data_IF_477396430398
#
_entry.id   IF_477396430398
#
_cell.length_a   1.000
_cell.length_b   1.000
_cell.length_c   1.000
_cell.angle_alpha   90.00
_cell.angle_beta   90.00
_cell.angle_gamma   90.00
#
_symmetry.space_group_name_H-M   'P 1'
#
loop_
_entity.id
_entity.type
_entity.pdbx_description
1 polymer ?
#
# COMPACT_ATOMS: atom_id res chain seq x y z
N UNK A 1 8.17 -15.77 -48.32
CA UNK A 1 8.49 -16.34 -46.20
C UNK A 1 9.60 -15.50 -46.18
N UNK A 2 9.71 -14.63 -45.37
CA UNK A 2 10.93 -13.83 -44.81
C UNK A 2 11.42 -14.13 -43.01
N UNK A 3 12.31 -15.51 -43.28
CA UNK A 3 12.69 -15.68 -42.10
C UNK A 3 12.72 -14.87 -40.97
N UNK A 4 12.39 -14.50 -40.08
CA UNK A 4 12.81 -13.68 -38.79
C UNK A 4 13.97 -14.43 -37.80
N UNK A 5 15.13 -13.64 -38.28
CA UNK A 5 16.35 -13.97 -37.71
C UNK A 5 16.01 -14.04 -35.88
N UNK A 6 15.65 -14.91 -34.93
CA UNK A 6 15.32 -14.94 -33.09
C UNK A 6 17.01 -15.02 -32.88
N UNK A 7 17.59 -13.06 -32.62
CA UNK A 7 18.44 -12.94 -31.68
C UNK A 7 18.44 -13.71 -29.93
N UNK A 8 19.13 -14.52 -29.96
CA UNK A 8 18.79 -14.63 -28.08
C UNK A 8 19.76 -14.33 -27.98
N UNK A 9 19.38 -13.21 -27.04
CA UNK A 9 20.31 -12.73 -26.01
C UNK A 9 20.00 -13.36 -24.31
N UNK A 10 21.63 -14.15 -24.39
CA UNK A 10 21.78 -14.69 -22.99
C UNK A 10 22.21 -13.37 -22.28
N UNK A 11 21.05 -12.71 -21.44
CA UNK A 11 21.89 -12.52 -20.25
C UNK A 11 22.51 -12.99 -19.06
N UNK A 12 23.72 -12.84 -19.04
CA UNK A 12 24.66 -13.95 -17.94
C UNK A 12 24.71 -12.43 -16.51
N UNK A 13 24.30 -12.80 -15.68
CA UNK A 13 24.55 -12.06 -14.56
C UNK A 13 25.67 -12.41 -13.91
N UNK A 14 26.87 -13.36 -14.06
CA UNK A 14 28.00 -13.21 -13.37
C UNK A 14 28.63 -12.49 -12.93
N UNK A 15 29.09 -12.00 -11.93
CA UNK A 15 29.50 -11.32 -11.03
C UNK A 15 30.50 -10.32 -11.16
N UNK A 16 30.73 -9.10 -11.72
CA UNK A 16 31.95 -8.18 -11.34
C UNK A 16 31.51 -7.72 -9.77
N UNK A 17 32.25 -7.95 -9.25
CA UNK A 17 32.33 -7.22 -7.91
C UNK A 17 32.25 -5.76 -7.80
N UNK A 18 31.16 -5.53 -8.16
CA UNK A 18 30.64 -4.11 -8.25
C UNK A 18 29.89 -3.62 -7.09
N UNK A 19 29.98 -2.53 -5.75
CA UNK A 19 28.90 -2.41 -5.04
C UNK A 19 28.18 -1.68 -6.09
N UNK A 20 26.43 -1.94 -5.63
CA UNK A 20 26.12 -0.46 -6.06
C UNK A 20 26.52 0.84 -5.61
N UNK A 21 27.28 0.93 -4.40
CA UNK A 21 27.26 2.21 -3.85
C UNK A 21 29.09 2.44 -4.38
N UNK A 22 29.53 1.96 -5.69
CA UNK A 22 30.63 2.60 -6.24
C UNK A 22 30.06 3.92 -7.64
N UNK A 23 28.62 3.81 -7.78
CA UNK A 23 27.97 4.44 -8.53
C UNK A 23 28.13 6.41 -7.84
N UNK A 24 28.16 5.94 -6.31
CA UNK A 24 28.31 7.47 -5.62
C UNK A 24 29.14 8.65 -6.23
N UNK A 25 30.12 8.43 -6.91
CA UNK A 25 30.95 9.24 -7.28
C UNK A 25 31.44 9.77 -8.67
N UNK A 26 30.66 10.80 -9.31
CA UNK A 26 30.38 11.21 -10.50
C UNK A 26 30.10 10.56 -11.59
N UNK A 27 28.91 10.66 -11.88
CA UNK A 27 28.80 12.00 -13.50
C UNK A 27 27.18 11.73 -13.47
N UNK A 28 26.55 12.50 -13.30
CA UNK A 28 25.09 13.24 -13.75
C UNK A 28 24.22 12.02 -14.11
N UNK A 29 23.67 11.28 -13.33
CA UNK A 29 22.45 10.42 -13.18
C UNK A 29 22.42 10.50 -11.82
N UNK A 30 21.28 10.62 -11.59
CA UNK A 30 20.33 11.00 -10.40
C UNK A 30 20.46 10.36 -9.38
N UNK A 31 21.03 10.37 -8.27
CA UNK A 31 21.18 9.61 -6.63
C UNK A 31 19.97 8.33 -6.82
N UNK A 32 20.58 7.34 -7.36
CA UNK A 32 20.23 6.13 -6.68
C UNK A 32 19.41 6.30 -5.51
N UNK A 33 17.83 6.04 -5.50
CA UNK A 33 16.45 6.56 -4.35
C UNK A 33 17.76 5.30 -3.11
N UNK A 34 18.38 5.98 -2.60
CA UNK A 34 18.50 4.72 -1.33
C UNK A 34 16.96 3.99 -0.90
N UNK A 35 17.70 2.83 -1.10
CA UNK A 35 16.58 2.05 -0.57
C UNK A 35 16.45 1.91 1.05
N UNK A 36 14.90 3.10 1.13
CA UNK A 36 13.92 3.10 2.19
C UNK A 36 13.74 2.09 2.96
N UNK A 37 14.27 1.88 4.41
CA UNK A 37 14.14 1.05 5.47
C UNK A 37 12.80 0.18 5.19
N UNK A 38 12.18 -0.69 4.69
CA UNK A 38 11.34 -1.26 4.56
C UNK A 38 10.02 -1.19 6.21
N UNK A 39 8.89 -0.66 6.09
CA UNK A 39 8.47 -1.33 7.20
C UNK A 39 8.37 -2.32 7.75
N UNK A 40 8.51 -3.57 8.72
CA UNK A 40 8.71 -4.81 8.87
C UNK A 40 7.10 -4.62 9.53
N UNK A 41 5.98 -5.30 8.43
CA UNK A 41 4.60 -6.02 8.79
C UNK A 41 4.68 -7.34 9.66
N UNK A 42 4.30 -6.95 10.63
CA UNK A 42 3.96 -8.59 11.55
C UNK A 42 2.70 -9.46 12.04
N UNK A 43 2.20 -10.00 12.20
CA UNK A 43 0.74 -10.53 12.67
C UNK A 43 0.39 -10.74 11.81
N UNK A 44 -1.24 -11.02 11.52
CA UNK A 44 -1.88 -11.36 10.29
C UNK A 44 -2.11 -10.82 9.27
N UNK A 45 -0.99 -9.47 8.65
CA UNK A 45 -0.84 -8.85 7.88
C UNK A 45 0.60 -9.45 7.33
N UNK A 46 1.21 -10.30 7.70
CA UNK A 46 2.22 -10.82 7.28
C UNK A 46 2.22 -12.20 6.84
N UNK A 47 1.10 -12.98 7.42
CA UNK A 47 0.96 -14.25 7.11
C UNK A 47 0.19 -14.43 5.78
N UNK A 48 0.10 -15.86 5.35
CA UNK A 48 -0.49 -15.75 3.87
C UNK A 48 -1.99 -15.23 3.62
N UNK A 49 -2.54 -15.39 4.80
CA UNK A 49 -4.00 -15.44 4.89
C UNK A 49 -4.55 -14.23 4.76
N UNK A 50 -3.79 -13.52 5.16
CA UNK A 50 -3.65 -11.73 5.82
C UNK A 50 -3.32 -11.20 3.98
N UNK A 51 -2.48 -11.79 3.42
CA UNK A 51 -2.13 -11.44 2.34
C UNK A 51 -3.13 -11.43 1.15
N UNK A 52 -3.87 -12.93 1.61
CA UNK A 52 -4.57 -12.83 0.35
C UNK A 52 -6.10 -12.26 0.55
N UNK A 53 -6.45 -11.80 1.94
CA UNK A 53 -7.12 -11.03 2.15
C UNK A 53 -7.63 -9.37 1.46
N UNK A 54 -6.01 -9.05 1.72
CA UNK A 54 -5.86 -7.92 0.87
C UNK A 54 -5.91 -7.99 -0.46
N UNK A 55 -5.40 -8.84 -1.24
CA UNK A 55 -5.31 -9.06 -2.40
C UNK A 55 -6.64 -9.37 -3.06
N UNK A 56 -7.74 -9.79 -2.07
CA UNK A 56 -9.28 -10.22 -2.44
C UNK A 56 -9.60 -8.66 -2.45
N UNK A 57 -9.30 -8.13 -2.15
CA UNK A 57 -9.78 -6.39 -1.77
C UNK A 57 -9.42 -5.65 -3.31
N UNK A 58 -8.16 -5.86 -3.33
CA UNK A 58 -7.35 -5.35 -4.29
C UNK A 58 -8.17 -5.41 -5.77
N UNK A 59 -7.85 -7.00 -5.72
CA UNK A 59 -8.87 -7.30 -7.14
C UNK A 59 -10.11 -7.43 -7.50
N UNK A 60 -10.47 -6.76 -5.99
CA UNK A 60 -12.13 -6.41 -6.32
C UNK A 60 -12.23 -4.89 -6.69
N UNK A 61 -11.63 -4.01 -6.18
CA UNK A 61 -11.29 -2.57 -6.69
C UNK A 61 -10.73 -2.26 -8.11
N UNK A 62 -9.39 -3.45 -8.89
CA UNK A 62 -9.15 -3.04 -9.80
C UNK A 62 -10.22 -3.40 -10.66
N UNK A 63 -10.62 -4.65 -10.59
CA UNK A 63 -11.76 -4.75 -11.74
C UNK A 63 -12.77 -4.27 -11.83
N UNK A 64 -13.20 -3.64 -10.89
CA UNK A 64 -14.65 -2.37 -10.87
C UNK A 64 -15.60 -3.28 -10.22
N UNK A 65 -15.51 -4.38 -9.23
CA UNK A 65 -16.36 -4.92 -8.75
C UNK A 65 -16.71 -4.61 -7.04
N UNK A 66 -17.43 -3.04 -7.36
CA UNK A 66 -18.09 -2.87 -6.04
C UNK A 66 -18.56 -3.11 -5.25
N UNK A 67 -19.87 -3.01 -5.31
CA UNK A 67 -21.28 -4.11 -4.97
C UNK A 67 -20.20 -5.24 -3.81
N UNK A 68 -19.64 -5.84 -5.00
CA UNK A 68 -18.93 -7.24 -3.76
C UNK A 68 -17.66 -7.10 -3.38
N UNK A 69 -17.06 -5.45 -3.57
CA UNK A 69 -15.95 -5.14 -2.68
C UNK A 69 -16.49 -5.31 -1.02
N UNK A 70 -17.56 -4.05 -1.26
CA UNK A 70 -18.92 -3.98 -0.13
C UNK A 70 -19.31 -5.28 0.98
N UNK A 71 -19.56 -6.05 -0.23
CA UNK A 71 -20.29 -7.56 0.14
C UNK A 71 -19.26 -7.77 1.49
N UNK A 72 -17.75 -8.34 0.57
CA UNK A 72 -16.51 -9.36 1.09
C UNK A 72 -16.19 -8.17 2.56
N UNK A 73 -16.67 -6.85 2.26
CA UNK A 73 -16.04 -6.07 3.19
C UNK A 73 -16.88 -6.63 4.78
N UNK A 74 -18.01 -6.10 4.49
CA UNK A 74 -19.10 -6.29 5.68
C UNK A 74 -18.99 -8.01 6.21
N UNK A 75 -18.75 -8.88 5.40
CA UNK A 75 -18.19 -10.30 5.85
C UNK A 75 -17.20 -10.38 6.88
N UNK A 76 -16.11 -9.47 6.31
CA UNK A 76 -15.07 -9.81 7.35
C UNK A 76 -14.88 -9.09 8.47
N UNK A 77 -15.58 -7.35 8.31
CA UNK A 77 -16.04 -7.03 9.47
C UNK A 77 -16.81 -7.62 10.71
N UNK A 78 -17.88 -8.42 10.41
CA UNK A 78 -18.74 -9.31 11.11
C UNK A 78 -17.82 -10.62 11.31
N UNK A 79 -17.48 -11.15 10.78
CA UNK A 79 -16.05 -12.52 10.98
C UNK A 79 -14.98 -12.00 12.35
N UNK A 80 -14.50 -10.58 12.15
CA UNK A 80 -13.42 -10.03 13.28
C UNK A 80 -14.11 -9.75 14.51
N UNK A 81 -15.45 -9.32 14.34
CA UNK A 81 -16.36 -9.00 15.56
C UNK A 81 -16.66 -10.25 16.51
N UNK A 82 -17.01 -11.10 16.02
CA UNK A 82 -16.81 -12.93 16.20
C UNK A 82 -15.89 -13.15 17.12
N UNK A 83 -14.69 -13.03 15.98
CA UNK A 83 -13.08 -13.32 16.23
C UNK A 83 -12.56 -12.47 18.15
N UNK A 84 -13.02 -11.20 17.81
CA UNK A 84 -12.81 -10.38 19.01
C UNK A 84 -13.67 -11.16 20.44
N UNK A 85 -14.46 -12.22 20.26
CA UNK A 85 -14.70 -13.11 21.72
C UNK A 85 -14.10 -14.26 21.93
N UNK A 86 -12.64 -14.20 21.37
CA UNK A 86 -11.34 -14.91 21.91
C UNK A 86 -10.51 -14.54 21.23
N UNK A 87 -9.87 -13.62 20.58
CA UNK A 87 -8.98 -12.88 21.09
C UNK A 87 -9.26 -11.54 21.69
N UNK A 88 -7.93 -10.85 22.16
CA UNK A 88 -8.07 -9.69 22.90
C UNK A 88 -9.01 -8.81 21.87
N UNK A 89 -9.14 -7.54 22.09
CA UNK A 89 -9.92 -6.54 21.63
C UNK A 89 -8.55 -5.51 20.58
N UNK A 90 -9.39 -5.27 19.82
CA UNK A 90 -8.01 -4.74 18.63
C UNK A 90 -7.39 -5.82 18.05
N UNK A 91 -6.91 -6.95 18.26
CA UNK A 91 -6.55 -7.77 17.70
C UNK A 91 -5.55 -7.91 16.43
N UNK A 92 -7.15 -7.97 15.45
CA UNK A 92 -7.07 -7.72 13.87
C UNK A 92 -7.31 -6.26 13.59
N UNK A 93 -7.21 -5.51 14.26
CA UNK A 93 -7.92 -3.93 14.13
C UNK A 93 -6.67 -3.62 12.82
N UNK A 94 -5.34 -4.04 12.54
CA UNK A 94 -4.58 -3.94 11.54
C UNK A 94 -5.31 -4.40 10.22
N UNK A 95 -6.05 -5.76 10.24
CA UNK A 95 -6.31 -5.86 9.21
C UNK A 95 -7.91 -5.28 8.90
N UNK A 96 -8.20 -5.23 9.38
CA UNK A 96 -9.60 -4.34 9.69
C UNK A 96 -9.22 -2.99 8.74
N UNK A 97 -8.12 -2.00 9.08
CA UNK A 97 -8.01 -0.83 8.71
C UNK A 97 -7.10 -0.66 7.53
N UNK A 98 -6.69 -1.59 7.09
CA UNK A 98 -5.66 -2.29 5.63
C UNK A 98 -7.06 -2.34 4.76
N UNK A 99 -7.61 -3.03 4.94
CA UNK A 99 -9.63 -3.27 4.14
C UNK A 99 -9.57 -1.68 3.87
N UNK A 100 -9.86 -1.27 5.18
CA UNK A 100 -10.27 0.46 5.24
C UNK A 100 -9.36 1.00 4.39
N UNK A 101 -8.30 0.84 4.22
CA UNK A 101 -7.52 1.92 2.97
C UNK A 101 -7.43 1.32 2.29
N UNK A 102 -7.92 0.31 1.32
CA UNK A 102 -8.31 -0.51 -0.15
C UNK A 102 -9.49 0.31 0.13
N UNK A 103 -10.61 0.49 0.53
CA UNK A 103 -11.34 1.12 0.14
C UNK A 103 -11.16 2.85 -0.12
N UNK A 104 -10.51 3.24 0.69
CA UNK A 104 -10.27 4.84 0.23
C UNK A 104 -9.51 4.85 -1.39
N UNK A 105 -8.69 3.24 -1.76
CA UNK A 105 -8.18 3.29 -2.93
C UNK A 105 -9.35 3.33 -4.17
N UNK A 106 -10.15 2.37 -3.85
CA UNK A 106 -11.47 2.21 -4.72
C UNK A 106 -12.34 3.72 -5.14
N UNK A 107 -12.25 4.52 -3.91
CA UNK A 107 -12.76 5.70 -3.77
C UNK A 107 -12.09 7.25 -5.05
N UNK A 108 -10.36 7.02 -4.85
CA UNK A 108 -10.01 7.28 -5.94
C UNK A 108 -10.29 7.11 -7.18
N UNK A 109 -10.22 5.91 -7.01
CA UNK A 109 -10.45 5.11 -8.75
C UNK A 109 -11.83 5.32 -8.98
N UNK A 110 -12.84 5.71 -8.50
CA UNK A 110 -14.40 6.17 -8.73
C UNK A 110 -14.32 7.75 -8.83
N UNK A 111 -13.02 8.38 -8.42
CA UNK A 111 -13.31 10.20 -8.32
C UNK A 111 -13.96 10.42 -7.18
N UNK A 112 -14.44 9.84 -6.47
CA UNK A 112 -14.53 10.12 -4.88
C UNK A 112 -13.55 10.81 -3.85
N UNK A 113 -12.85 12.06 -4.40
CA UNK A 113 -12.16 12.08 -3.75
C UNK A 113 -12.12 12.97 -2.55
N UNK A 114 -13.06 13.37 -1.93
CA UNK A 114 -13.05 14.21 -0.35
C UNK A 114 -13.45 12.98 0.24
N UNK A 115 -14.48 11.91 -0.31
CA UNK A 115 -14.56 10.62 0.60
C UNK A 115 -13.03 9.61 0.17
N UNK A 116 -12.35 9.87 -0.56
CA UNK A 116 -10.88 9.03 -0.37
C UNK A 116 -10.39 9.60 0.68
N UNK A 117 -9.65 10.62 0.59
CA UNK A 117 -9.45 11.68 1.48
C UNK A 117 -9.93 11.38 2.89
N UNK A 118 -11.34 11.33 3.01
CA UNK A 118 -11.77 11.43 4.40
C UNK A 118 -11.66 9.66 5.32
N UNK A 119 -11.64 9.07 4.32
CA UNK A 119 -11.87 7.60 4.79
C UNK A 119 -9.85 7.31 5.13
N UNK A 120 -8.87 7.77 4.33
CA UNK A 120 -7.59 7.72 5.06
C UNK A 120 -7.32 8.67 6.50
N UNK A 121 -7.88 9.60 6.35
CA UNK A 121 -7.30 10.19 7.59
C UNK A 121 -8.38 9.93 8.72
N UNK A 122 -9.15 9.02 8.56
CA UNK A 122 -10.45 8.61 9.58
C UNK A 122 -9.14 6.55 10.15
N UNK A 123 -8.65 6.74 8.97
CA UNK A 123 -7.68 5.56 9.46
C UNK A 123 -6.22 5.98 10.35
N UNK A 124 -5.88 7.87 9.85
CA UNK A 124 -4.52 7.88 10.73
C UNK A 124 -5.52 8.13 11.85
N UNK A 125 -6.60 8.74 12.21
CA UNK A 125 -6.57 9.11 13.83
C UNK A 125 -7.22 7.58 14.37
N UNK A 126 -7.50 6.43 13.67
CA UNK A 126 -7.87 5.33 14.57
C UNK A 126 -6.79 4.66 14.89
N UNK A 127 -5.71 5.46 13.88
CA UNK A 127 -3.94 4.44 14.39
C UNK A 127 -3.64 5.10 15.53
N UNK A 128 -3.77 6.54 15.26
CA UNK A 128 -3.20 7.31 16.08
C UNK A 128 -4.05 7.28 17.73
N UNK A 129 -5.08 7.08 17.99
CA UNK A 129 -6.33 7.21 19.34
C UNK A 129 -5.76 5.36 19.55
N UNK A 130 -5.32 4.65 18.98
CA UNK A 130 -5.31 3.43 19.85
C UNK A 130 -3.75 3.01 19.76
N UNK A 131 -4.02 1.66 20.27
CA UNK A 131 -1.92 1.04 19.88
C UNK A 131 -2.18 0.08 18.77
N UNK A 132 -2.29 0.19 17.66
CA UNK A 132 -2.42 -0.84 16.77
C UNK A 132 -1.32 -1.47 15.56
N UNK A 133 -1.36 -2.98 15.68
CA UNK A 133 -0.33 -3.53 15.42
C UNK A 133 -0.31 -2.45 13.87
N UNK A 134 1.33 -2.79 13.22
CA UNK A 134 1.47 -2.28 11.92
C UNK A 134 1.20 -0.44 11.76
N UNK A 135 0.84 -0.02 13.06
CA UNK A 135 0.30 1.60 12.69
C UNK A 135 1.08 2.15 11.97
N UNK A 136 2.26 2.52 12.08
CA UNK A 136 3.09 2.78 11.08
C UNK A 136 3.00 2.76 9.55
N UNK A 137 2.82 1.39 9.30
CA UNK A 137 3.03 0.86 8.07
C UNK A 137 1.40 1.96 7.39
N UNK A 138 0.47 1.42 8.64
CA UNK A 138 -1.02 1.83 8.03
C UNK A 138 -1.23 3.53 7.67
N UNK A 139 -0.34 4.23 8.89
CA UNK A 139 -0.39 5.79 8.73
C UNK A 139 0.64 6.02 6.73
N UNK A 140 1.46 5.10 7.18
CA UNK A 140 2.47 5.52 5.70
C UNK A 140 1.59 5.28 4.63
N UNK A 141 0.85 4.29 4.26
CA UNK A 141 -0.14 4.00 3.18
C UNK A 141 -1.12 5.22 2.87
N UNK A 142 -2.01 5.42 4.40
CA UNK A 142 -3.07 6.45 4.42
C UNK A 142 -2.79 8.15 4.07
N UNK A 143 -1.50 8.18 4.29
CA UNK A 143 -0.18 9.72 3.61
C UNK A 143 -0.24 9.53 2.17
N UNK A 144 0.01 7.86 1.46
CA UNK A 144 0.52 7.99 0.11
C UNK A 144 -0.94 8.30 -0.43
N UNK A 145 -1.76 7.83 -0.22
CA UNK A 145 -3.24 8.08 -0.62
C UNK A 145 -3.67 9.65 -0.82
N UNK A 146 -3.13 10.20 0.36
CA UNK A 146 -4.02 11.26 0.02
C UNK A 146 -2.63 12.84 -0.41
N UNK A 147 -1.40 12.10 -0.66
CA UNK A 147 -0.93 12.43 -1.53
C UNK A 147 -1.28 12.25 -3.03
N UNK A 148 -1.50 11.21 -3.39
CA UNK A 148 -1.99 10.74 -4.77
C UNK A 148 -3.41 11.62 -4.95
N UNK A 149 -4.27 11.82 -3.71
CA UNK A 149 -5.71 12.82 -4.30
C UNK A 149 -5.40 14.20 -4.20
N UNK A 150 -3.68 14.81 -3.80
CA UNK A 150 -3.32 16.26 -3.81
C UNK A 150 -3.09 16.22 -5.17
N UNK A 151 -2.03 15.62 -5.98
CA UNK A 151 -1.38 15.28 -6.95
C UNK A 151 -2.75 15.48 -8.07
N UNK A 152 -3.19 15.02 -7.86
CA UNK A 152 -4.57 14.46 -8.62
C UNK A 152 -5.24 15.90 -9.35
N UNK A 153 -5.40 16.41 -7.98
CA UNK A 153 -6.04 18.04 -7.89
C UNK A 153 -5.48 19.52 -7.67
N UNK A 154 -3.60 18.71 -8.45
CA UNK A 154 -2.90 20.05 -8.85
C UNK A 154 -1.95 20.93 -7.83
N UNK A 155 -2.12 20.11 -6.21
CA UNK A 155 -2.07 20.94 -4.82
C UNK A 155 -0.62 20.13 -4.72
N UNK A 156 0.73 19.85 -5.58
CA UNK A 156 1.79 19.70 -5.09
C UNK A 156 2.20 20.09 -4.14
N UNK A 157 2.35 21.09 -3.56
CA UNK A 157 2.92 21.50 -2.35
C UNK A 157 2.48 20.43 -1.10
N UNK A 158 1.12 20.46 -1.20
CA UNK A 158 0.79 19.53 0.19
C UNK A 158 0.93 18.15 -0.82
N UNK A 159 0.89 17.67 -1.74
CA UNK A 159 1.11 16.27 -2.07
C UNK A 159 2.83 15.87 -1.51
N UNK A 160 3.51 17.17 -1.91
CA UNK A 160 5.17 16.42 -1.12
C UNK A 160 5.01 16.65 0.92
N UNK A 161 4.36 17.46 1.72
CA UNK A 161 4.09 17.31 2.87
C UNK A 161 3.65 15.67 3.20
N UNK A 162 2.81 15.11 2.57
CA UNK A 162 2.47 14.11 2.72
C UNK A 162 3.47 12.97 2.27
N UNK A 163 3.95 13.09 1.12
CA UNK A 163 4.72 12.18 0.82
C UNK A 163 6.01 12.08 1.65
N UNK A 164 6.58 13.34 1.84
CA UNK A 164 7.21 12.88 3.83
C UNK A 164 7.08 12.19 4.77
N UNK A 165 5.40 12.50 5.01
CA UNK A 165 4.78 11.32 6.05
C UNK A 165 4.74 9.88 5.77
N UNK A 166 4.82 9.96 3.88
CA UNK A 166 4.55 8.38 3.79
C UNK A 166 6.14 7.28 2.97
N UNK A 167 6.85 7.86 3.83
CA UNK A 167 8.06 7.39 3.25
C UNK A 167 8.46 6.69 4.48
N UNK A 168 8.50 4.89 4.31
CA UNK A 168 9.47 3.86 5.59
C UNK A 168 10.46 4.33 6.11
#
# INVERSE_FOLDING_TARGET
>A
KKELDCVKYAVSTRDEDHDIYDYKERRGIMEVENPQLKIKITGILAEEIGRQLIMLFQNLGDNGCYEQFYVEQQKLLNGLKELEKKFEKDYFKDLELSVKLEESILLFGQHLMDDCMRTAKEVIDDVRARNVPNGPFLIAKAHYIISAVYRQRGDFSKAREHVEYSTE
#
